data_IF_917070160913
#
_entry.id   IF_917070160913
#
_cell.length_a   1.000
_cell.length_b   1.000
_cell.length_c   1.000
_cell.angle_alpha   90.00
_cell.angle_beta   90.00
_cell.angle_gamma   90.00
#
_symmetry.space_group_name_H-M   'P 1'
#
loop_
_entity.id
_entity.type
_entity.pdbx_description
1 polymer ?
#
# COMPACT_ATOMS: atom_id res chain seq x y z
N UNK A 1 -24.66 -0.17 55.83
CA UNK A 1 -25.67 1.45 55.37
C UNK A 1 -26.26 1.59 53.76
N UNK A 2 -27.14 1.62 53.62
CA UNK A 2 -27.30 1.62 52.13
C UNK A 2 -27.09 3.36 52.04
N UNK A 3 -26.78 3.64 51.18
CA UNK A 3 -26.59 5.06 50.69
C UNK A 3 -26.48 5.37 48.88
N UNK A 4 -27.96 5.60 48.50
CA UNK A 4 -28.53 6.01 47.39
C UNK A 4 -28.29 7.66 46.99
N UNK A 5 -27.52 7.28 45.73
CA UNK A 5 -27.33 8.83 45.27
C UNK A 5 -28.21 8.78 43.59
N UNK A 6 -29.34 9.52 43.83
CA UNK A 6 -29.93 10.03 42.70
C UNK A 6 -29.38 11.27 41.84
N UNK A 7 -29.60 11.07 40.29
CA UNK A 7 -29.04 12.17 39.44
C UNK A 7 -30.28 12.25 38.29
N UNK A 8 -30.66 13.75 38.15
CA UNK A 8 -31.66 13.83 38.30
C UNK A 8 -31.40 13.86 36.51
N UNK A 9 -32.38 13.95 35.56
CA UNK A 9 -32.49 14.02 33.84
C UNK A 9 -33.26 15.65 33.94
N UNK A 10 -33.10 16.08 33.19
CA UNK A 10 -34.06 17.65 32.73
C UNK A 10 -34.74 17.16 31.70
N UNK A 11 -36.01 17.14 31.88
CA UNK A 11 -37.43 17.19 31.57
C UNK A 11 -37.51 17.35 29.71
N UNK A 12 -38.76 16.56 29.12
CA UNK A 12 -39.31 16.44 28.06
C UNK A 12 -39.65 18.06 27.96
N UNK A 13 -39.56 18.36 26.67
CA UNK A 13 -40.39 19.46 25.93
C UNK A 13 -41.66 19.28 25.30
N UNK A 14 -42.21 19.18 25.16
CA UNK A 14 -43.65 18.69 24.21
C UNK A 14 -43.65 20.25 23.77
N UNK A 15 -43.88 20.04 22.32
CA UNK A 15 -44.57 21.20 21.69
C UNK A 15 -45.50 20.70 20.47
N UNK A 16 -46.90 20.88 20.46
CA UNK A 16 -47.69 20.70 19.93
C UNK A 16 -47.51 20.88 18.28
N UNK A 17 -48.78 20.41 17.57
CA UNK A 17 -48.62 20.34 15.71
C UNK A 17 -49.14 21.90 15.69
N UNK A 18 -49.34 22.82 14.76
CA UNK A 18 -50.05 23.47 14.41
C UNK A 18 -49.81 24.29 12.61
N UNK A 19 -51.01 23.63 11.55
CA UNK A 19 -51.00 23.88 10.41
C UNK A 19 -50.58 25.56 10.26
N UNK A 20 -50.05 25.44 8.53
CA UNK A 20 -49.55 26.91 7.89
C UNK A 20 -48.57 27.15 6.91
N UNK A 21 -48.89 27.23 5.30
CA UNK A 21 -48.27 27.33 4.35
C UNK A 21 -47.44 28.62 4.48
N UNK A 22 -46.23 28.45 3.67
CA UNK A 22 -45.67 29.01 2.52
C UNK A 22 -44.41 30.02 2.86
N UNK A 23 -43.36 29.40 1.65
CA UNK A 23 -42.74 30.17 0.80
C UNK A 23 -41.40 31.25 0.98
N UNK A 24 -40.07 30.52 0.18
CA UNK A 24 -39.21 31.80 -0.19
C UNK A 24 -38.06 31.29 0.26
N UNK A 25 -37.04 30.87 0.09
CA UNK A 25 -36.03 31.54 -1.35
C UNK A 25 -35.08 32.19 -0.33
N UNK A 26 -33.70 31.58 -0.45
CA UNK A 26 -32.65 32.62 -1.21
C UNK A 26 -31.58 32.79 0.37
N UNK A 27 -29.93 32.41 -0.05
CA UNK A 27 -29.21 33.06 0.63
C UNK A 27 -28.57 33.58 1.77
N UNK A 28 -27.47 33.76 2.60
CA UNK A 28 -26.41 34.51 2.87
C UNK A 28 -25.37 33.84 3.33
N UNK A 29 -24.10 34.14 2.81
CA UNK A 29 -23.19 33.68 3.54
C UNK A 29 -22.74 34.66 4.58
N UNK A 30 -21.90 33.90 5.22
CA UNK A 30 -20.74 34.88 6.34
C UNK A 30 -21.28 34.56 7.74
N UNK A 31 -20.47 33.90 8.87
CA UNK A 31 -19.57 34.47 9.88
C UNK A 31 -18.49 33.70 9.89
N UNK A 32 -16.81 33.86 10.18
CA UNK A 32 -15.50 33.80 10.10
C UNK A 32 -15.60 33.95 11.25
N UNK A 33 -14.65 33.27 12.58
CA UNK A 33 -13.81 33.48 13.65
C UNK A 33 -14.30 34.05 14.86
N UNK A 34 -13.03 33.89 15.98
CA UNK A 34 -12.51 32.61 16.57
C UNK A 34 -12.37 32.33 18.05
N UNK A 35 -12.26 31.49 18.68
CA UNK A 35 -12.38 31.10 20.08
C UNK A 35 -10.74 30.87 19.96
N UNK A 36 -9.65 31.53 20.32
CA UNK A 36 -8.48 30.86 21.18
C UNK A 36 -8.71 30.42 22.69
N UNK A 37 -7.80 29.81 23.36
CA UNK A 37 -6.75 28.80 23.49
C UNK A 37 -6.72 28.15 24.46
N UNK A 38 -5.50 26.78 23.98
CA UNK A 38 -4.59 26.60 25.49
C UNK A 38 -4.03 25.15 24.60
N UNK A 39 -3.11 25.22 25.00
CA UNK A 39 -1.68 24.78 24.22
C UNK A 39 -1.34 23.30 24.02
N UNK A 40 -1.15 22.27 23.50
CA UNK A 40 -0.36 20.97 23.82
C UNK A 40 0.63 20.73 22.12
N UNK A 41 2.21 21.21 22.68
CA UNK A 41 2.71 21.10 21.48
C UNK A 41 3.00 19.75 20.86
N UNK A 42 2.48 19.29 20.02
CA UNK A 42 2.94 18.10 18.80
C UNK A 42 3.88 19.10 17.45
N UNK A 43 4.67 18.37 17.50
CA UNK A 43 5.63 18.49 16.04
C UNK A 43 5.12 17.86 15.46
N UNK A 44 4.81 18.83 14.06
CA UNK A 44 4.65 18.63 12.38
C UNK A 44 4.60 17.54 12.57
N UNK A 45 3.32 16.86 11.95
CA UNK A 45 3.39 15.31 10.99
C UNK A 45 3.53 16.35 9.45
N UNK A 46 4.81 15.63 8.61
CA UNK A 46 5.20 15.92 7.40
C UNK A 46 4.09 16.40 6.51
N UNK A 47 4.61 17.63 5.74
CA UNK A 47 4.23 17.45 4.25
C UNK A 47 4.76 17.01 2.90
N UNK A 48 5.59 15.80 3.61
CA UNK A 48 6.26 15.69 1.57
C UNK A 48 5.78 14.53 1.54
N UNK A 49 4.76 13.58 1.82
CA UNK A 49 3.41 13.19 0.72
C UNK A 49 2.89 13.57 -0.09
N UNK A 50 2.41 15.14 0.15
CA UNK A 50 1.08 15.77 -0.08
C UNK A 50 2.06 16.52 -1.93
N UNK A 51 3.58 16.37 -1.95
CA UNK A 51 4.44 16.82 -2.87
C UNK A 51 4.16 15.96 -4.48
N UNK A 52 4.18 14.80 -4.14
CA UNK A 52 3.87 14.00 -4.80
C UNK A 52 3.00 13.44 -5.17
N UNK A 53 2.11 13.50 -5.05
CA UNK A 53 0.87 13.99 -5.96
C UNK A 53 0.46 15.02 -6.17
N UNK A 54 0.91 15.95 -5.28
CA UNK A 54 0.33 17.57 -6.39
C UNK A 54 1.30 17.15 -7.27
N UNK A 55 2.29 17.28 -8.00
CA UNK A 55 3.10 17.01 -8.80
C UNK A 55 2.41 16.37 -9.66
N UNK A 56 2.23 14.93 -9.58
CA UNK A 56 1.08 14.33 -10.85
C UNK A 56 -0.03 15.17 -11.36
N UNK A 57 -1.08 15.50 -10.14
CA UNK A 57 -1.91 16.66 -10.31
C UNK A 57 -1.82 17.94 -11.79
N UNK A 58 -0.66 18.44 -11.58
CA UNK A 58 -0.54 19.43 -11.85
C UNK A 58 0.02 19.81 -13.41
N UNK A 59 0.45 18.44 -13.77
CA UNK A 59 1.01 17.97 -15.26
C UNK A 59 -0.32 17.98 -16.05
N UNK A 60 -1.64 18.14 -15.74
CA UNK A 60 -2.83 18.03 -16.92
C UNK A 60 -3.65 19.98 -16.93
N UNK A 61 -2.79 20.93 -17.01
CA UNK A 61 -3.24 21.96 -16.88
C UNK A 61 -2.10 23.10 -17.82
N UNK A 62 -1.46 22.88 -19.07
CA UNK A 62 -0.50 23.49 -19.62
C UNK A 62 -2.02 24.93 -20.25
N UNK A 63 -0.70 26.11 -19.84
CA UNK A 63 -0.99 27.44 -20.22
C UNK A 63 0.55 28.39 -20.18
N UNK A 64 0.64 28.54 -21.25
CA UNK A 64 1.64 30.00 -20.94
C UNK A 64 2.94 29.98 -20.34
N UNK A 65 3.79 29.75 -20.70
CA UNK A 65 4.90 30.01 -20.50
C UNK A 65 5.89 31.45 -20.20
N UNK A 66 5.03 32.64 -20.38
CA UNK A 66 5.54 33.80 -20.41
C UNK A 66 5.38 34.79 -19.12
N UNK A 67 4.60 34.58 -18.48
CA UNK A 67 4.32 35.26 -17.20
C UNK A 67 4.57 35.46 -15.82
N UNK A 68 5.68 33.85 -15.74
CA UNK A 68 5.61 33.68 -14.14
C UNK A 68 7.20 34.17 -13.90
N UNK A 69 8.10 35.52 -14.73
CA UNK A 69 9.32 36.16 -14.19
C UNK A 69 9.17 37.37 -13.27
N UNK A 70 7.35 38.05 -13.17
CA UNK A 70 7.07 39.13 -13.11
C UNK A 70 6.80 39.40 -11.65
N UNK A 71 6.69 37.98 -10.74
CA UNK A 71 6.39 38.33 -9.43
C UNK A 71 6.53 37.69 -8.34
N UNK A 72 7.97 36.90 -8.60
CA UNK A 72 9.07 36.58 -7.89
C UNK A 72 10.38 37.72 -7.27
N UNK A 73 10.14 38.86 -7.86
CA UNK A 73 10.95 40.06 -7.00
C UNK A 73 10.42 41.00 -6.09
N UNK A 74 9.31 40.55 -5.62
CA UNK A 74 8.73 40.78 -4.35
C UNK A 74 8.30 40.60 -2.71
N UNK A 75 8.74 39.22 -2.54
CA UNK A 75 8.92 38.14 -1.75
C UNK A 75 10.31 37.42 -1.30
N UNK A 76 11.01 38.18 -0.32
CA UNK A 76 12.68 37.85 0.22
C UNK A 76 12.40 36.33 0.55
N UNK A 77 11.85 35.23 -0.27
CA UNK A 77 12.20 33.94 0.14
C UNK A 77 12.98 33.13 -1.05
N UNK A 78 14.35 33.32 -0.21
CA UNK A 78 15.27 32.75 -0.97
C UNK A 78 14.67 31.22 -1.37
N UNK A 79 15.34 30.93 -2.80
CA UNK A 79 14.90 29.51 -3.31
C UNK A 79 15.40 28.36 -2.48
N UNK A 80 14.47 27.53 -1.89
CA UNK A 80 14.87 25.89 -1.66
C UNK A 80 15.77 24.90 -2.74
N UNK A 81 16.61 25.25 -2.80
CA UNK A 81 17.60 24.79 -3.47
C UNK A 81 17.33 23.54 -4.17
N UNK A 82 17.27 22.90 -5.35
CA UNK A 82 17.45 21.79 -5.61
C UNK A 82 18.32 21.18 -6.00
N UNK A 83 19.49 20.90 -4.94
CA UNK A 83 20.66 20.53 -4.73
C UNK A 83 20.56 18.88 -3.39
N UNK A 84 19.62 18.81 -3.02
CA UNK A 84 18.83 18.11 -2.32
C UNK A 84 18.42 16.94 -2.47
N UNK A 85 17.89 16.36 -3.89
CA UNK A 85 18.26 15.36 -4.69
C UNK A 85 19.19 14.36 -5.31
N UNK A 86 20.06 13.82 -4.24
CA UNK A 86 20.17 12.59 -4.89
C UNK A 86 21.83 12.60 -5.32
N UNK A 87 22.57 13.63 -5.78
CA UNK A 87 23.41 13.45 -7.10
C UNK A 87 24.84 13.56 -6.55
N UNK A 88 25.20 12.94 -5.27
CA UNK A 88 26.62 13.41 -5.44
C UNK A 88 26.68 11.99 -4.11
N UNK A 89 26.98 10.63 -4.47
CA UNK A 89 27.39 9.69 -3.53
C UNK A 89 27.61 8.21 -4.23
N UNK A 90 27.65 8.12 -5.76
CA UNK A 90 28.74 7.35 -6.44
C UNK A 90 29.38 7.84 -6.62
N UNK A 91 30.86 7.08 -5.99
CA UNK A 91 31.63 6.90 -6.79
C UNK A 91 31.97 6.57 -7.78
N UNK A 92 32.55 7.56 -9.38
CA UNK A 92 33.00 7.18 -10.03
C UNK A 92 34.38 6.49 -10.08
N UNK A 93 34.49 4.80 -9.82
CA UNK A 93 36.16 4.31 -9.99
C UNK A 93 36.33 3.95 -11.48
N UNK A 94 37.78 4.54 -12.02
CA UNK A 94 38.69 3.68 -12.95
C UNK A 94 39.42 2.67 -12.81
N UNK A 95 39.70 1.81 -13.05
CA UNK A 95 40.78 0.48 -12.59
C UNK A 95 42.35 1.54 -13.08
N UNK A 96 43.00 1.45 -11.77
CA UNK A 96 44.20 2.23 -11.47
C UNK A 96 45.20 1.01 -12.18
N UNK A 97 45.87 1.44 -13.44
CA UNK A 97 46.85 0.76 -13.51
C UNK A 97 47.78 0.78 -12.88
N UNK A 98 48.00 -0.80 -12.56
CA UNK A 98 49.37 -1.25 -11.99
C UNK A 98 49.97 -0.66 -10.77
N UNK A 99 49.27 0.45 -9.91
CA UNK A 99 49.78 0.71 -8.26
C UNK A 99 48.78 0.19 -7.68
N UNK A 100 49.27 -0.39 -7.23
CA UNK A 100 49.15 -1.68 -5.73
C UNK A 100 48.83 -1.51 -4.54
N UNK A 101 49.39 0.24 -4.14
CA UNK A 101 49.65 0.85 -3.05
C UNK A 101 48.16 1.29 -2.64
N UNK A 102 47.55 2.07 -3.45
CA UNK A 102 45.68 2.96 -3.24
C UNK A 102 44.91 1.70 -2.64
N UNK A 103 45.22 0.32 -2.31
CA UNK A 103 43.50 -0.38 -2.67
C UNK A 103 43.57 -1.62 -1.34
N UNK A 104 44.26 -1.57 -0.21
CA UNK A 104 44.20 -2.41 0.53
C UNK A 104 43.62 -2.46 1.71
N UNK A 105 43.08 -1.55 1.65
CA UNK A 105 42.02 -1.15 3.10
C UNK A 105 40.50 -0.21 2.86
N UNK A 106 39.84 -1.21 2.68
CA UNK A 106 38.17 -1.13 2.71
C UNK A 106 38.34 -0.35 4.24
N UNK A 107 36.93 1.20 4.16
CA UNK A 107 36.69 1.56 5.13
C UNK A 107 35.93 0.41 5.95
N UNK A 108 35.54 0.45 7.17
CA UNK A 108 34.98 -0.64 8.31
C UNK A 108 33.47 0.20 7.47
N UNK A 109 32.84 -1.52 7.23
CA UNK A 109 31.28 -1.14 6.49
C UNK A 109 30.16 -0.52 7.88
N UNK A 110 29.64 0.09 7.14
CA UNK A 110 28.80 1.03 8.11
C UNK A 110 27.70 0.03 9.19
N UNK A 111 28.01 0.34 10.19
CA UNK A 111 26.80 -0.46 11.11
C UNK A 111 25.39 -0.33 11.42
N UNK A 112 24.71 0.55 10.43
CA UNK A 112 23.59 1.33 11.07
C UNK A 112 22.44 -0.08 9.75
N UNK A 113 21.80 -0.82 10.47
CA UNK A 113 20.98 -2.02 9.83
C UNK A 113 19.99 -1.60 9.73
N UNK A 114 19.42 -0.93 8.83
CA UNK A 114 17.57 -0.71 8.62
C UNK A 114 17.19 -1.99 8.34
N UNK A 115 17.41 -2.82 8.38
CA UNK A 115 16.93 -4.00 7.51
C UNK A 115 17.55 -5.44 8.90
N UNK A 116 16.62 -6.01 9.07
CA UNK A 116 17.28 -7.47 10.07
C UNK A 116 16.74 -8.31 9.44
N UNK A 117 17.07 -9.46 9.54
CA UNK A 117 17.07 -10.74 8.42
C UNK A 117 17.11 -11.89 9.74
N UNK A 118 15.88 -12.63 9.63
CA UNK A 118 15.96 -13.34 10.97
C UNK A 118 15.66 -15.27 9.87
N UNK A 119 16.55 -15.68 10.88
CA UNK A 119 16.28 -17.61 9.93
C UNK A 119 15.13 -17.59 10.57
N UNK A 120 14.65 -18.22 10.21
CA UNK A 120 13.37 -19.52 10.79
C UNK A 120 13.41 -21.11 10.29
N UNK A 121 14.59 -20.95 9.64
CA UNK A 121 14.39 -22.68 9.02
C UNK A 121 14.53 -23.70 10.39
N UNK A 122 14.71 -23.46 11.69
CA UNK A 122 15.15 -24.11 12.59
C UNK A 122 13.73 -24.18 13.01
N UNK A 123 13.00 -23.01 12.87
CA UNK A 123 11.63 -22.99 13.85
C UNK A 123 10.71 -23.84 12.65
N UNK A 124 11.03 -23.76 11.25
CA UNK A 124 9.94 -24.59 10.47
C UNK A 124 9.97 -25.80 10.31
N UNK A 125 11.31 -26.10 10.48
CA UNK A 125 11.20 -27.66 10.65
C UNK A 125 11.18 -28.35 12.03
N UNK A 126 11.31 -27.76 13.02
CA UNK A 126 10.17 -27.98 14.50
C UNK A 126 8.67 -28.55 13.91
N UNK A 127 8.18 -27.45 12.95
CA UNK A 127 6.79 -27.67 12.99
C UNK A 127 6.24 -28.58 11.49
N UNK A 128 7.39 -29.67 11.04
CA UNK A 128 7.32 -30.49 10.72
C UNK A 128 7.28 -29.91 8.74
N UNK A 129 7.54 -28.82 8.71
CA UNK A 129 7.56 -28.01 7.50
C UNK A 129 9.11 -28.06 6.78
N UNK A 130 9.70 -29.21 6.16
CA UNK A 130 10.83 -29.37 5.98
C UNK A 130 11.30 -28.29 4.72
N UNK A 131 11.73 -27.32 4.88
CA UNK A 131 12.29 -26.36 4.00
C UNK A 131 13.81 -26.29 4.26
N UNK A 132 14.39 -25.60 2.75
CA UNK A 132 15.89 -25.94 2.81
C UNK A 132 16.79 -24.69 3.66
N UNK A 133 15.90 -23.73 3.26
CA UNK A 133 15.80 -22.16 3.81
C UNK A 133 14.65 -21.60 3.61
N UNK A 134 14.34 -20.12 5.08
CA UNK A 134 12.99 -19.70 5.59
C UNK A 134 13.84 -18.53 5.99
N UNK A 135 14.41 -17.38 5.18
CA UNK A 135 14.78 -15.95 5.92
C UNK A 135 13.50 -14.99 5.48
N UNK A 136 13.27 -14.74 6.57
CA UNK A 136 12.64 -13.31 6.39
C UNK A 136 13.11 -11.64 7.09
N UNK A 137 13.02 -11.06 5.65
CA UNK A 137 13.37 -9.47 5.38
C UNK A 137 12.76 -8.12 5.93
N UNK A 138 12.88 -8.05 6.75
CA UNK A 138 12.41 -7.41 8.08
C UNK A 138 13.02 -5.62 8.05
N UNK A 139 12.09 -4.61 7.07
CA UNK A 139 12.95 -3.48 7.31
C UNK A 139 11.84 -2.59 8.78
N UNK A 140 12.99 -1.82 9.45
CA UNK A 140 13.18 -1.45 10.66
C UNK A 140 12.62 0.03 10.75
N UNK A 141 11.32 0.61 9.46
CA UNK A 141 11.30 2.19 9.39
C UNK A 141 9.39 2.08 9.96
N UNK A 142 10.11 2.85 11.20
CA UNK A 142 8.25 2.95 12.06
C UNK A 142 7.14 3.63 11.09
N UNK A 143 7.52 4.41 10.50
CA UNK A 143 6.13 5.16 9.44
C UNK A 143 5.53 3.57 8.30
N UNK A 144 6.68 2.48 7.60
CA UNK A 144 6.21 1.79 7.34
C UNK A 144 5.56 0.42 8.18
N UNK A 145 5.97 0.04 9.62
CA UNK A 145 4.79 -0.55 10.51
C UNK A 145 3.69 0.22 10.38
N UNK A 146 3.85 1.35 10.83
CA UNK A 146 2.33 2.32 11.15
C UNK A 146 1.44 1.74 9.42
N UNK A 147 1.94 2.38 8.54
CA UNK A 147 1.40 2.13 7.39
C UNK A 147 0.46 0.59 6.80
N UNK A 148 1.74 -0.51 7.38
CA UNK A 148 1.70 -2.02 7.20
C UNK A 148 0.40 -1.93 8.15
N UNK A 149 0.22 -1.57 9.24
CA UNK A 149 -0.67 -2.20 10.31
C UNK A 149 -1.78 -1.44 9.74
N UNK A 150 -1.85 -0.50 9.24
CA UNK A 150 -3.24 0.62 8.74
C UNK A 150 -3.97 -0.58 7.89
N UNK A 151 -3.17 -1.02 6.59
CA UNK A 151 -3.71 -1.56 5.56
C UNK A 151 -4.21 -3.20 6.24
N UNK A 152 -3.90 -3.53 7.29
CA UNK A 152 -4.69 -4.75 7.82
C UNK A 152 -5.93 -4.53 8.29
N UNK A 153 -5.90 -3.21 9.34
CA UNK A 153 -7.00 -2.96 9.80
C UNK A 153 -7.95 -2.07 8.79
N UNK A 154 -7.57 -2.17 7.85
CA UNK A 154 -8.30 -1.24 6.28
C UNK A 154 -9.50 -2.61 6.30
N UNK A 155 -8.35 -3.67 5.49
CA UNK A 155 -8.77 -4.73 4.84
C UNK A 155 -9.94 -5.85 6.07
N UNK A 156 -9.52 -5.56 7.26
CA UNK A 156 -10.27 -6.66 7.99
C UNK A 156 -11.66 -5.60 8.37
N UNK A 157 -11.75 -4.19 8.29
CA UNK A 157 -12.93 -3.46 8.44
C UNK A 157 -13.96 -3.83 6.97
N UNK A 158 -13.03 -3.64 5.98
CA UNK A 158 -13.77 -4.24 5.09
C UNK A 158 -14.40 -5.83 4.77
N UNK A 159 -13.59 -7.01 5.25
CA UNK A 159 -13.84 -7.55 5.21
C UNK A 159 -15.12 -8.36 6.56
N UNK A 160 -15.37 -7.11 7.60
CA UNK A 160 -16.29 -7.36 8.46
C UNK A 160 -17.76 -6.86 7.68
N UNK A 161 -17.44 -5.89 7.14
CA UNK A 161 -18.19 -4.97 6.69
C UNK A 161 -19.12 -5.96 5.37
N UNK A 162 -18.42 -6.36 4.54
CA UNK A 162 -19.11 -7.13 3.55
C UNK A 162 -19.54 -8.40 4.41
N UNK A 163 -19.20 -9.12 5.20
CA UNK A 163 -19.31 -10.24 5.44
C UNK A 163 -20.33 -10.37 6.49
N UNK A 164 -20.60 -9.40 7.26
CA UNK A 164 -21.51 -9.56 8.31
C UNK A 164 -22.56 -8.10 7.88
N UNK A 165 -22.21 -7.40 7.25
CA UNK A 165 -23.70 -5.93 6.94
C UNK A 165 -24.30 -6.44 5.51
N UNK A 166 -23.44 -6.86 4.73
CA UNK A 166 -23.54 -7.09 3.16
C UNK A 166 -24.45 -8.26 2.73
N UNK A 167 -23.45 -9.68 3.14
CA UNK A 167 -23.98 -10.71 2.49
C UNK A 167 -24.52 -11.71 3.64
N UNK A 168 -24.19 -11.86 5.11
CA UNK A 168 -25.04 -12.19 6.13
C UNK A 168 -26.32 -11.90 5.86
N UNK A 169 -27.26 -10.78 5.78
CA UNK A 169 -28.43 -10.16 5.86
C UNK A 169 -29.21 -10.54 4.45
N UNK A 170 -28.25 -11.08 3.57
CA UNK A 170 -28.68 -11.11 2.24
C UNK A 170 -29.79 -12.19 1.78
N UNK A 171 -30.70 -11.54 1.04
CA UNK A 171 -31.91 -12.34 1.08
C UNK A 171 -31.90 -14.16 0.00
N UNK A 172 -30.88 -13.96 -0.37
CA UNK A 172 -30.37 -15.81 -1.02
C UNK A 172 -29.14 -16.05 -0.49
N UNK A 173 -29.46 -16.86 -0.03
CA UNK A 173 -28.18 -17.77 0.78
C UNK A 173 -26.78 -18.11 -0.42
N UNK A 174 -27.68 -18.68 -1.44
CA UNK A 174 -26.39 -19.10 -2.75
C UNK A 174 -25.86 -17.91 -2.91
N UNK A 175 -26.51 -16.55 -3.03
CA UNK A 175 -25.81 -15.37 -3.80
C UNK A 175 -24.78 -15.00 -2.45
N UNK A 176 -24.58 -14.76 -1.41
CA UNK A 176 -24.20 -14.72 -0.03
C UNK A 176 -23.11 -15.68 -0.29
N UNK A 177 -23.04 -16.89 -0.06
CA UNK A 177 -22.32 -17.74 -0.20
C UNK A 177 -21.35 -17.69 -1.15
N UNK A 178 -21.20 -17.14 -2.12
CA UNK A 178 -20.77 -17.50 -3.57
C UNK A 178 -20.06 -16.14 -3.80
N UNK A 179 -20.33 -14.83 -2.71
CA UNK A 179 -19.93 -13.68 -2.79
C UNK A 179 -19.03 -13.60 -1.79
N UNK A 180 -19.18 -14.55 -0.93
CA UNK A 180 -18.45 -15.03 0.42
C UNK A 180 -17.00 -15.14 0.15
N UNK A 181 -17.26 -16.42 -0.71
CA UNK A 181 -15.97 -17.31 -1.27
C UNK A 181 -15.06 -16.34 -1.75
N UNK A 182 -15.38 -15.70 -2.97
CA UNK A 182 -15.02 -14.62 -3.79
C UNK A 182 -14.10 -13.99 -3.23
N UNK A 183 -15.07 -12.99 -2.37
CA UNK A 183 -14.55 -12.04 -1.29
C UNK A 183 -13.27 -12.16 -0.47
N UNK A 184 -13.51 -13.15 0.23
CA UNK A 184 -12.43 -13.74 1.04
C UNK A 184 -11.24 -14.56 -0.18
N UNK A 185 -11.76 -15.14 -0.92
CA UNK A 185 -10.45 -15.00 -2.62
C UNK A 185 -9.72 -14.33 -2.13
N UNK A 186 -10.20 -12.80 -2.29
CA UNK A 186 -9.36 -11.74 -3.04
C UNK A 186 -8.70 -11.43 -1.47
N UNK A 187 -9.30 -11.88 -0.02
CA UNK A 187 -8.69 -11.01 0.97
C UNK A 187 -7.63 -11.98 1.08
N UNK A 188 -7.41 -13.44 1.26
CA UNK A 188 -6.44 -14.07 1.27
C UNK A 188 -5.02 -13.97 0.10
N UNK A 189 -5.45 -13.80 -1.00
CA UNK A 189 -4.82 -13.38 -1.69
C UNK A 189 -3.50 -12.18 -1.66
N UNK A 190 -4.86 -10.97 -1.79
CA UNK A 190 -3.98 -9.88 -1.77
C UNK A 190 -3.13 -9.76 -0.28
N UNK A 191 -3.75 -10.83 0.84
CA UNK A 191 -3.08 -10.18 2.36
C UNK A 191 -1.86 -11.14 1.97
N UNK A 192 -2.07 -12.33 0.87
CA UNK A 192 -0.54 -13.12 1.03
C UNK A 192 0.31 -12.21 0.53
N UNK A 193 0.04 -11.81 -1.17
CA UNK A 193 0.95 -10.66 -1.67
C UNK A 193 1.53 -9.96 -1.05
N UNK A 194 0.60 -9.13 -0.36
CA UNK A 194 1.14 -8.09 1.12
C UNK A 194 2.53 -8.17 1.87
N UNK A 195 2.42 -9.90 2.59
CA UNK A 195 3.17 -10.19 3.56
C UNK A 195 4.07 -10.40 2.59
N UNK A 196 4.08 -11.21 1.69
CA UNK A 196 5.59 -11.56 0.41
C UNK A 196 6.20 -10.56 0.24
N UNK A 197 5.92 -9.26 -0.16
CA UNK A 197 6.56 -7.89 -0.37
C UNK A 197 6.89 -7.30 0.70
N UNK A 198 6.11 -7.47 1.67
CA UNK A 198 6.73 -7.39 3.30
C UNK A 198 8.41 -7.74 3.63
N UNK A 199 7.81 -9.22 3.69
CA UNK A 199 9.12 -10.00 4.15
C UNK A 199 10.39 -10.83 3.21
N UNK A 200 10.11 -10.58 1.81
CA UNK A 200 11.28 -10.87 0.91
C UNK A 200 12.14 -10.02 0.89
N UNK A 201 13.33 -10.39 0.75
CA UNK A 201 14.44 -9.13 0.12
C UNK A 201 13.86 -8.59 -1.49
N UNK A 202 14.25 -7.24 -1.43
CA UNK A 202 13.90 -6.82 -2.55
C UNK A 202 14.84 -6.79 -3.45
N UNK A 203 15.75 -7.49 -3.37
CA UNK A 203 17.11 -7.62 -4.43
C UNK A 203 18.31 -6.92 -3.95
N UNK A 204 18.54 -6.75 -2.55
CA UNK A 204 19.77 -6.69 -1.81
C UNK A 204 20.72 -6.64 -2.48
N UNK A 205 21.95 -5.83 -2.24
CA UNK A 205 22.89 -5.67 -2.90
C UNK A 205 24.02 -6.04 -1.20
N UNK A 206 24.91 -7.54 -1.43
CA UNK A 206 25.96 -7.32 -0.48
C UNK A 206 26.57 -5.98 0.11
N UNK A 207 27.13 -6.04 1.56
CA UNK A 207 27.93 -4.66 1.96
C UNK A 207 29.10 -5.78 1.99
N UNK A 208 29.90 -4.20 1.81
CA UNK A 208 31.27 -4.75 1.97
C UNK A 208 32.11 -5.20 0.43
N UNK A 209 30.85 -5.65 -0.88
CA UNK A 209 31.11 -6.42 -1.38
C UNK A 209 32.47 -5.67 -2.72
N UNK A 210 32.44 -4.62 -2.46
CA UNK A 210 33.71 -3.93 -2.94
C UNK A 210 35.20 -4.36 -2.63
N UNK A 211 35.47 -5.74 -2.63
CA UNK A 211 36.84 -5.97 -2.49
C UNK A 211 37.39 -5.94 -4.38
N UNK A 212 38.84 -5.68 -3.78
CA UNK A 212 39.73 -6.10 -5.07
C UNK A 212 39.39 -7.31 -5.81
N UNK A 213 39.25 -8.40 -4.99
CA UNK A 213 39.05 -9.60 -5.93
C UNK A 213 37.85 -9.55 -6.58
N UNK A 214 36.73 -8.98 -6.01
CA UNK A 214 35.15 -9.02 -6.82
C UNK A 214 35.35 -8.00 -7.85
N UNK A 215 36.16 -7.30 -7.89
CA UNK A 215 36.02 -6.48 -8.74
C UNK A 215 36.87 -6.60 -10.01
N UNK A 216 38.37 -7.55 -9.58
CA UNK A 216 38.72 -8.11 -10.81
C UNK A 216 37.99 -9.15 -11.25
N UNK A 217 36.85 -10.23 -10.63
CA UNK A 217 35.79 -11.00 -11.03
C UNK A 217 34.92 -10.40 -12.44
N UNK A 218 35.09 -9.18 -12.58
CA UNK A 218 33.56 -8.77 -13.26
C UNK A 218 34.58 -8.67 -14.40
N UNK A 219 36.11 -8.92 -15.23
CA UNK A 219 36.85 -9.48 -16.49
C UNK A 219 36.71 -8.14 -17.13
N UNK A 220 36.44 -6.39 -16.33
CA UNK A 220 36.25 -5.16 -17.15
C UNK A 220 37.54 -4.92 -17.36
N UNK A 221 36.99 -4.23 -19.24
CA UNK A 221 38.07 -3.96 -20.12
C UNK A 221 38.85 -2.67 -19.19
N UNK A 222 40.23 -2.09 -19.86
CA UNK A 222 41.14 -0.93 -18.98
C UNK A 222 39.87 0.17 -19.83
N UNK A 223 39.50 1.15 -18.93
CA UNK A 223 38.56 2.23 -19.39
C UNK A 223 37.36 1.97 -18.93
N UNK A 224 36.48 0.88 -18.34
CA UNK A 224 35.48 0.75 -17.92
C UNK A 224 35.13 1.35 -16.55
N UNK A 225 34.12 1.92 -16.67
CA UNK A 225 34.01 2.41 -14.88
C UNK A 225 32.89 1.69 -13.98
N UNK A 226 33.58 1.20 -12.93
CA UNK A 226 32.68 0.56 -12.16
C UNK A 226 32.07 1.83 -10.88
N UNK A 227 30.71 1.54 -10.65
CA UNK A 227 30.11 2.58 -9.56
C UNK A 227 30.25 1.79 -8.37
N UNK A 228 30.52 2.98 -7.51
CA UNK A 228 30.47 1.83 -5.95
C UNK A 228 29.41 3.02 -5.30
N UNK A 229 28.77 2.08 -4.14
CA UNK A 229 28.39 2.92 -3.05
C UNK A 229 29.14 3.21 -1.73
N UNK A 230 29.44 4.29 -1.34
CA UNK A 230 30.23 4.88 -0.59
C UNK A 230 29.51 4.56 1.23
N UNK A 231 28.50 4.75 1.22
CA UNK A 231 27.26 4.03 2.65
C UNK A 231 27.42 2.57 2.61
N UNK A 232 27.36 1.62 1.94
CA UNK A 232 27.16 0.06 1.81
C UNK A 232 28.62 -0.42 1.41
N UNK A 233 29.62 0.15 1.11
CA UNK A 233 31.12 0.13 0.81
C UNK A 233 30.71 -1.28 -0.32
N UNK A 234 30.01 -0.89 -1.51
CA UNK A 234 29.46 -2.28 -2.27
C UNK A 234 29.25 -1.60 -3.58
N UNK A 235 30.24 -2.53 -4.44
CA UNK A 235 29.81 -2.31 -6.09
C UNK A 235 28.41 -2.45 -6.29
N UNK A 236 28.32 -1.41 -7.38
CA UNK A 236 26.66 -0.76 -7.43
C UNK A 236 26.43 -1.84 -8.87
N UNK A 237 25.80 -2.40 -9.30
CA UNK A 237 25.42 -3.10 -10.71
C UNK A 237 24.45 -2.06 -11.08
N UNK A 238 24.31 -1.45 -12.40
CA UNK A 238 23.28 -0.67 -13.39
C UNK A 238 22.18 -1.19 -12.62
N UNK A 239 21.30 0.30 -12.82
CA UNK A 239 20.02 0.13 -12.21
C UNK A 239 20.01 -0.13 -10.71
N UNK A 240 20.99 -0.33 -9.98
CA UNK A 240 20.82 -0.36 -8.37
C UNK A 240 20.33 0.93 -8.03
N UNK A 241 20.05 1.04 -6.94
CA UNK A 241 19.80 2.37 -6.39
C UNK A 241 20.23 1.91 -4.94
N UNK A 242 20.51 2.93 -3.96
CA UNK A 242 20.90 2.95 -2.25
C UNK A 242 19.57 3.48 -1.87
N UNK A 243 18.74 2.99 -1.09
CA UNK A 243 17.73 3.12 -0.40
C UNK A 243 17.84 3.65 1.21
N UNK A 244 18.21 5.01 1.35
CA UNK A 244 18.62 5.43 2.92
C UNK A 244 17.80 5.05 3.58
N UNK A 245 16.47 4.59 3.66
CA UNK A 245 15.48 3.40 4.70
C UNK A 245 15.82 2.31 5.03
N UNK A 246 15.80 1.70 3.83
CA UNK A 246 16.80 0.30 3.97
C UNK A 246 18.20 -0.34 4.36
N UNK A 247 18.65 1.10 4.03
CA UNK A 247 20.35 1.12 4.39
C UNK A 247 20.78 0.32 3.24
N UNK A 248 20.14 0.25 2.55
CA UNK A 248 20.81 -0.81 1.42
C UNK A 248 20.53 -0.62 0.06
N UNK A 249 21.63 -1.16 -0.82
CA UNK A 249 21.47 -0.69 -2.71
C UNK A 249 20.48 -2.23 -2.90
N UNK A 250 19.85 -1.34 -3.16
CA UNK A 250 18.26 -2.63 -4.20
C UNK A 250 18.50 -2.94 -5.84
N UNK A 251 18.87 -3.90 -6.60
CA UNK A 251 18.79 -4.07 -7.95
C UNK A 251 17.57 -3.63 -8.56
N UNK A 252 17.50 -2.92 -9.09
CA UNK A 252 16.23 -2.59 -10.06
C UNK A 252 15.04 -1.87 -9.09
N UNK A 253 15.96 -0.72 -8.01
CA UNK A 253 15.36 -0.64 -7.50
C UNK A 253 14.17 0.45 -8.15
N UNK A 254 12.81 0.52 -7.82
CA UNK A 254 11.74 1.45 -8.28
C UNK A 254 11.31 2.16 -6.98
N UNK A 255 11.14 1.59 -6.08
CA UNK A 255 10.53 2.89 -4.23
C UNK A 255 11.01 2.14 -3.90
N UNK A 256 10.94 2.64 -2.03
CA UNK A 256 10.65 2.64 -0.73
C UNK A 256 9.21 2.90 -0.87
N UNK A 257 8.11 1.85 -0.29
CA UNK A 257 6.64 1.93 -0.11
C UNK A 257 6.57 1.37 1.80
N UNK A 258 5.94 3.11 2.08
CA UNK A 258 5.65 2.52 3.32
C UNK A 258 4.66 1.64 3.54
N UNK A 259 3.28 1.53 2.48
CA UNK A 259 2.48 0.72 2.53
C UNK A 259 3.04 -1.03 2.68
N UNK A 260 3.77 -0.84 2.29
CA UNK A 260 4.51 -2.26 2.07
C UNK A 260 5.78 -2.75 3.44
N UNK A 261 6.28 -1.59 3.84
CA UNK A 261 7.20 -1.05 4.88
C UNK A 261 8.39 -2.19 3.65
N UNK A 262 8.68 -1.70 3.06
CA UNK A 262 9.69 -2.36 2.15
C UNK A 262 10.04 -1.57 1.18
N UNK A 263 11.82 -1.58 0.27
CA UNK A 263 11.44 -1.64 -0.83
C UNK A 263 10.77 -2.33 -2.01
N UNK A 264 10.59 -2.16 -3.24
CA UNK A 264 10.20 -2.68 -4.42
C UNK A 264 11.14 -2.74 -5.44
N UNK A 265 11.63 -3.79 -5.51
CA UNK A 265 12.71 -4.15 -6.65
C UNK A 265 12.42 -5.29 -7.06
N UNK A 266 13.90 -5.64 -7.69
CA UNK A 266 13.24 -6.52 -8.74
C UNK A 266 13.32 -8.29 -8.27
N UNK A 267 13.52 -8.31 -7.21
CA UNK A 267 13.21 -10.05 -6.35
C UNK A 267 11.50 -9.95 -5.75
N UNK A 268 11.32 -8.77 -5.40
CA UNK A 268 9.97 -9.41 -5.01
C UNK A 268 8.89 -8.19 -5.47
N UNK A 269 8.92 -7.60 -7.20
CA UNK A 269 8.38 -6.78 -8.17
C UNK A 269 6.80 -7.54 -8.55
N UNK A 270 6.82 -8.65 -8.24
CA UNK A 270 5.86 -9.38 -8.71
C UNK A 270 4.64 -9.34 -7.59
N UNK A 271 5.19 -9.50 -6.19
CA UNK A 271 4.35 -9.79 -5.08
C UNK A 271 3.42 -8.26 -5.31
N UNK A 272 4.18 -7.49 -5.31
CA UNK A 272 4.02 -6.21 -5.23
C UNK A 272 2.96 -6.06 -5.98
N UNK A 273 3.12 -6.35 -7.65
CA UNK A 273 1.97 -6.28 -8.46
C UNK A 273 0.89 -6.96 -8.69
N UNK A 274 0.80 -8.07 -7.60
CA UNK A 274 -0.07 -9.09 -7.40
C UNK A 274 -1.06 -8.14 -6.43
N UNK A 275 -0.10 -7.80 -4.99
CA UNK A 275 -1.07 -7.13 -4.17
C UNK A 275 -1.80 -5.97 -4.30
N UNK A 276 -1.32 -5.04 -5.62
CA UNK A 276 -2.42 -3.76 -6.14
C UNK A 276 -3.48 -4.17 -7.35
N UNK A 277 -3.15 -5.26 -7.89
CA UNK A 277 -4.26 -6.25 -8.28
C UNK A 277 -5.50 -6.55 -7.77
N UNK A 278 -4.97 -7.17 -6.39
CA UNK A 278 -6.13 -7.85 -5.32
C UNK A 278 -6.72 -6.89 -4.61
N UNK A 279 -6.42 -5.75 -4.53
CA UNK A 279 -6.39 -4.84 -3.52
C UNK A 279 -7.85 -4.05 -4.85
N UNK A 280 -7.28 -3.89 -6.13
CA UNK A 280 -8.45 -3.40 -6.59
C UNK A 280 -9.39 -4.10 -7.34
N UNK A 281 -9.45 -5.58 -7.25
CA UNK A 281 -10.35 -5.89 -7.37
C UNK A 281 -11.28 -6.48 -6.38
N UNK A 282 -10.60 -6.28 -5.26
CA UNK A 282 -11.47 -6.66 -3.57
C UNK A 282 -12.35 -5.20 -3.55
N UNK A 283 -11.65 -4.00 -3.74
CA UNK A 283 -12.59 -2.90 -3.85
C UNK A 283 -13.68 -2.90 -4.96
N UNK A 284 -13.45 -3.10 -5.75
CA UNK A 284 -14.01 -2.77 -7.18
C UNK A 284 -15.59 -4.05 -6.57
N UNK A 285 -15.48 -5.15 -6.13
CA UNK A 285 -16.34 -6.03 -5.67
C UNK A 285 -17.15 -5.60 -4.52
N UNK A 286 -16.27 -4.85 -3.55
CA UNK A 286 -17.28 -4.54 -2.12
C UNK A 286 -17.95 -3.21 -2.63
N UNK A 287 -17.49 -2.70 -3.68
CA UNK A 287 -18.39 -1.33 -3.77
C UNK A 287 -19.52 -2.36 -5.23
N UNK A 288 -19.44 -2.92 -5.89
CA UNK A 288 -20.69 -3.21 -6.15
C UNK A 288 -21.45 -3.69 -5.39
N UNK A 289 -21.23 -4.66 -4.78
CA UNK A 289 -21.58 -5.53 -3.18
C UNK A 289 -22.52 -4.25 -2.52
N UNK A 290 -21.47 -3.20 -2.31
CA UNK A 290 -22.09 -2.03 -1.25
C UNK A 290 -23.57 -1.20 -1.76
N UNK A 291 -23.28 -0.89 -3.52
CA UNK A 291 -24.57 -0.68 -4.60
C UNK A 291 -25.63 -1.69 -4.40
N UNK A 292 -25.74 -2.42 -4.60
CA UNK A 292 -26.39 -3.49 -4.84
C UNK A 292 -27.29 -3.52 -3.47
N UNK A 293 -26.86 -4.07 -2.27
CA UNK A 293 -27.20 -3.83 -1.46
C UNK A 293 -28.15 -2.56 -0.72
N UNK A 294 -27.29 -1.14 -0.93
CA UNK A 294 -28.45 0.27 -0.91
C UNK A 294 -28.99 -0.27 -1.84
N UNK A 295 -28.84 -0.27 -3.47
CA UNK A 295 -30.49 -0.02 -3.97
C UNK A 295 -31.44 -1.24 -3.44
N UNK A 296 -31.49 -2.43 -3.12
CA UNK A 296 -32.30 -3.65 -3.03
C UNK A 296 -32.97 -3.01 -0.86
N UNK A 297 -31.76 -2.85 -0.15
CA UNK A 297 -32.32 -2.71 1.43
C UNK A 297 -32.86 -1.26 1.40
N UNK A 298 -32.48 -0.13 0.74
CA UNK A 298 -32.76 0.93 1.51
C UNK A 298 -34.04 1.15 1.14
N UNK A 299 -34.93 0.49 -0.88
CA UNK A 299 -35.92 0.75 -1.04
C UNK A 299 -36.78 0.14 -0.57
N UNK A 300 -36.31 -0.49 0.54
CA UNK A 300 -37.31 -1.42 1.96
C UNK A 300 -38.02 -0.66 2.79
N UNK A 301 -36.46 -0.38 3.28
CA UNK A 301 -36.40 0.48 4.29
C UNK A 301 -37.07 1.76 4.66
N UNK A 302 -37.22 2.44 3.36
CA UNK A 302 -37.67 3.77 3.11
C UNK A 302 -39.43 3.33 2.83
N UNK A 303 -39.48 2.48 3.13
CA UNK A 303 -40.97 1.83 2.52
C UNK A 303 -41.81 1.33 3.81
N UNK A 304 -40.82 1.34 5.26
CA UNK A 304 -41.34 0.74 6.08
C UNK A 304 -41.86 -0.47 6.44
N UNK A 305 -41.51 -1.61 5.52
CA UNK A 305 -42.17 -3.04 5.68
C UNK A 305 -40.67 -3.39 6.87
N UNK A 306 -41.08 -3.74 7.89
CA UNK A 306 -40.26 -4.48 8.94
C UNK A 306 -41.33 -4.96 9.75
N UNK A 307 -41.07 -6.61 9.18
CA UNK A 307 -41.20 -7.49 10.68
C UNK A 307 -40.32 -7.40 11.83
N UNK A 308 -40.84 -7.34 12.82
CA UNK A 308 -40.01 -7.17 14.19
C UNK A 308 -38.88 -8.08 14.26
N UNK A 309 -37.67 -7.58 14.96
CA UNK A 309 -36.57 -7.79 15.00
C UNK A 309 -36.78 -9.48 15.80
N UNK A 310 -36.03 -10.64 15.59
CA UNK A 310 -36.08 -11.47 16.19
C UNK A 310 -35.92 -11.70 17.25
N UNK A 311 -35.06 -10.60 18.19
CA UNK A 311 -35.12 -10.19 19.66
C UNK A 311 -36.70 -10.07 20.20
N UNK A 312 -37.49 -10.10 19.71
CA UNK A 312 -38.58 -10.26 20.56
C UNK A 312 -39.41 -11.24 20.04
N UNK A 313 -39.37 -12.13 19.39
CA UNK A 313 -39.64 -13.40 18.68
C UNK A 313 -39.69 -14.35 20.17
N UNK A 314 -38.49 -14.18 20.67
CA UNK A 314 -38.11 -15.35 21.87
C UNK A 314 -38.96 -14.42 23.28
N UNK A 315 -39.95 -13.85 23.20
CA UNK A 315 -40.57 -13.55 24.16
C UNK A 315 -41.97 -13.85 24.30
N UNK A 316 -42.13 -14.12 23.12
CA UNK A 316 -43.62 -14.25 22.75
C UNK A 316 -44.14 -15.76 22.87
N UNK A 317 -45.16 -16.12 23.81
CA UNK A 317 -45.53 -17.82 24.11
C UNK A 317 -45.37 -18.49 22.83
N UNK A 318 -45.37 -19.85 22.56
CA UNK A 318 -45.89 -20.68 21.73
C UNK A 318 -47.36 -20.62 21.56
N UNK A 319 -47.26 -20.32 20.43
CA UNK A 319 -49.06 -21.09 19.61
C UNK A 319 -49.13 -20.03 18.23
N UNK A 320 -47.67 -20.06 17.19
CA UNK A 320 -48.02 -19.69 16.08
C UNK A 320 -47.84 -20.86 14.80
N UNK A 321 -48.76 -21.80 14.34
CA UNK A 321 -48.49 -23.02 13.72
C UNK A 321 -49.01 -22.58 12.37
N UNK A 322 -47.85 -21.31 11.93
CA UNK A 322 -47.60 -20.94 10.71
C UNK A 322 -46.16 -20.33 10.60
N UNK A 323 -45.25 -21.03 10.58
CA UNK A 323 -43.96 -21.12 10.48
C UNK A 323 -42.89 -20.88 9.39
N UNK A 324 -43.90 -20.49 7.88
CA UNK A 324 -43.32 -20.64 6.49
C UNK A 324 -43.44 -19.59 5.82
N UNK A 325 -43.41 -18.42 6.31
CA UNK A 325 -42.75 -17.39 5.60
C UNK A 325 -42.35 -16.24 6.67
N UNK A 326 -41.04 -16.02 6.77
CA UNK A 326 -40.36 -14.70 7.02
C UNK A 326 -39.11 -14.75 7.71
N UNK A 327 -38.33 -14.60 7.05
CA UNK A 327 -36.84 -14.36 6.42
C UNK A 327 -36.36 -13.04 5.56
N UNK A 328 -36.89 -12.45 5.65
CA UNK A 328 -35.94 -11.54 4.73
C UNK A 328 -35.24 -10.79 5.95
N UNK A 329 -33.67 -10.81 6.13
CA UNK A 329 -33.42 -10.02 7.31
C UNK A 329 -32.65 -9.09 6.89
N UNK A 330 -33.61 -7.85 7.09
CA UNK A 330 -32.68 -6.76 6.93
C UNK A 330 -31.48 -6.36 8.13
N UNK A 331 -30.85 -5.50 8.49
CA UNK A 331 -29.25 -5.64 9.12
C UNK A 331 -29.19 -6.09 10.42
N UNK A 332 -28.52 -6.43 10.58
CA UNK A 332 -27.88 -6.89 12.21
C UNK A 332 -27.78 -5.72 12.61
N UNK A 333 -28.30 -4.96 12.20
CA UNK A 333 -27.73 -3.23 12.59
C UNK A 333 -28.68 -2.17 12.59
N UNK A 334 -28.82 -1.28 13.28
CA UNK A 334 -30.22 -0.61 12.81
C UNK A 334 -29.72 0.58 11.60
N UNK A 335 -31.12 0.73 10.37
CA UNK A 335 -30.43 1.61 9.14
C UNK A 335 -29.65 2.36 9.16
N UNK A 336 -29.52 3.23 10.36
CA UNK A 336 -28.81 4.34 10.17
C UNK A 336 -27.25 3.91 10.10
N UNK A 337 -26.77 2.69 11.67
CA UNK A 337 -25.59 2.39 11.43
C UNK A 337 -25.09 1.63 10.13
N UNK A 338 -26.14 0.61 9.51
CA UNK A 338 -25.50 -0.09 8.71
C UNK A 338 -25.08 0.98 6.94
N UNK A 339 -26.58 2.12 6.84
CA UNK A 339 -25.44 3.47 6.07
C UNK A 339 -24.21 3.73 6.15
N UNK A 340 -24.09 4.16 8.13
CA UNK A 340 -22.77 4.41 8.34
C UNK A 340 -21.58 3.58 7.51
N UNK A 341 -21.91 2.38 7.95
CA UNK A 341 -21.43 1.26 7.74
C UNK A 341 -20.52 1.11 6.16
N UNK A 342 -21.72 1.04 5.40
CA UNK A 342 -21.44 1.44 3.68
C UNK A 342 -20.74 2.67 3.32
N UNK A 343 -21.01 3.84 3.91
CA UNK A 343 -20.21 5.06 3.25
C UNK A 343 -18.89 5.07 3.89
N UNK A 344 -18.50 4.45 4.86
CA UNK A 344 -17.39 4.61 5.20
C UNK A 344 -16.54 3.52 4.08
N UNK A 345 -16.89 2.13 3.42
CA UNK A 345 -16.72 1.06 2.97
C UNK A 345 -16.46 1.72 1.80
N UNK A 346 -17.35 2.54 1.39
CA UNK A 346 -17.09 3.02 -0.17
C UNK A 346 -16.52 4.10 -0.66
N UNK A 347 -16.15 4.69 0.65
CA UNK A 347 -14.94 6.25 1.21
C UNK A 347 -13.63 5.41 0.60
N UNK A 348 -13.19 4.32 1.82
CA UNK A 348 -12.26 3.53 1.85
C UNK A 348 -12.12 2.74 0.65
N UNK A 349 -12.50 1.44 0.05
CA UNK A 349 -12.78 1.37 -1.54
C UNK A 349 -12.23 2.62 -2.64
N UNK A 350 -12.87 3.47 -2.78
CA UNK A 350 -12.34 4.65 -3.87
C UNK A 350 -11.30 5.10 -3.61
N UNK A 351 -10.44 5.15 -2.22
CA UNK A 351 -9.55 6.28 -2.08
C UNK A 351 -8.21 4.93 -2.52
N UNK A 352 -8.58 3.78 -2.13
CA UNK A 352 -8.08 2.94 -1.81
C UNK A 352 -7.51 2.30 -2.95
N UNK A 353 -8.96 1.87 -3.53
CA UNK A 353 -9.03 1.16 -4.96
C UNK A 353 -8.36 1.98 -6.46
N UNK A 354 -8.90 3.36 -6.30
CA UNK A 354 -8.33 4.13 -7.20
C UNK A 354 -6.69 4.32 -7.48
N UNK A 355 -6.30 4.44 -6.14
CA UNK A 355 -4.94 4.44 -5.71
C UNK A 355 -3.94 3.53 -6.28
N UNK A 356 -4.27 1.82 -5.87
CA UNK A 356 -4.17 1.09 -6.38
C UNK A 356 -4.22 0.04 -8.03
N UNK A 357 -5.16 1.01 -8.47
CA UNK A 357 -5.24 0.84 -9.95
C UNK A 357 -4.04 1.58 -10.67
N UNK A 358 -4.14 3.18 -10.24
CA UNK A 358 -3.49 3.95 -10.76
C UNK A 358 -1.74 3.22 -10.53
N UNK A 359 -1.18 2.67 -9.24
CA UNK A 359 -0.35 2.00 -9.17
C UNK A 359 -0.18 0.40 -9.72
N UNK A 360 -0.52 -0.37 -9.80
CA UNK A 360 -1.15 -1.36 -10.80
C UNK A 360 -0.79 -0.82 -12.23
N UNK A 361 -1.30 -0.18 -12.38
CA UNK A 361 -1.10 0.72 -14.11
C UNK A 361 0.32 1.16 -14.30
N UNK A 362 1.01 1.88 -13.09
CA UNK A 362 2.33 2.16 -13.35
C UNK A 362 2.87 0.78 -13.67
N UNK A 363 3.19 0.12 -12.50
CA UNK A 363 3.99 -0.89 -12.35
C UNK A 363 4.24 -1.67 -13.76
N UNK A 364 2.82 -2.19 -13.97
CA UNK A 364 2.56 -2.58 -15.55
C UNK A 364 3.07 -2.16 -16.85
N UNK A 365 3.00 -0.78 -16.92
CA UNK A 365 3.39 0.18 -17.91
C UNK A 365 5.29 -0.04 -17.43
N UNK A 366 5.96 0.07 -16.25
CA UNK A 366 7.26 -0.01 -15.68
C UNK A 366 8.13 -1.31 -16.54
N UNK A 367 6.72 -2.72 -16.28
CA UNK A 367 7.23 -3.43 -16.55
C UNK A 367 7.17 -3.86 -18.01
N UNK A 368 6.55 -3.27 -18.77
CA UNK A 368 6.20 -3.39 -20.13
C UNK A 368 7.58 -2.58 -20.78
N UNK A 369 7.36 -1.31 -20.07
CA UNK A 369 8.54 -0.36 -20.95
C UNK A 369 10.01 -0.62 -20.84
N UNK A 370 10.04 -1.84 -19.60
CA UNK A 370 11.24 -1.99 -18.60
C UNK A 370 12.17 -0.82 -18.26
N UNK A 371 11.60 0.05 -17.69
CA UNK A 371 11.90 1.31 -16.85
C UNK A 371 11.22 1.11 -15.48
N UNK A 372 12.24 1.77 -14.70
CA UNK A 372 11.70 1.42 -13.65
C UNK A 372 11.20 3.00 -13.14
N UNK A 373 10.51 3.47 -11.89
CA UNK A 373 10.17 4.89 -11.79
C UNK A 373 11.04 5.69 -11.44
N UNK A 374 12.34 5.48 -10.94
CA UNK A 374 13.38 5.86 -10.80
C UNK A 374 14.22 6.74 -11.95
N UNK A 375 14.16 5.70 -13.15
CA UNK A 375 14.78 5.79 -14.37
C UNK A 375 13.77 6.41 -15.28
N UNK A 376 12.55 6.41 -15.10
CA UNK A 376 11.61 7.72 -15.87
C UNK A 376 11.66 8.91 -15.20
N UNK A 377 11.89 9.18 -13.75
CA UNK A 377 12.28 10.36 -12.94
C UNK A 377 13.45 11.06 -13.70
N UNK A 378 14.95 10.04 -13.73
CA UNK A 378 16.18 10.70 -13.91
C UNK A 378 15.90 11.03 -15.55
N UNK A 379 15.25 10.73 -16.08
CA UNK A 379 15.48 10.30 -17.88
C UNK A 379 16.52 10.15 -18.38
N UNK A 380 16.85 9.63 -17.47
CA UNK A 380 18.74 8.65 -18.10
C UNK A 380 18.50 7.57 -19.29
N UNK A 381 19.41 8.10 -20.08
CA UNK A 381 19.35 7.25 -21.46
C UNK A 381 19.74 5.99 -21.46
N UNK A 382 18.94 5.44 -21.72
CA UNK A 382 19.12 3.79 -20.89
C UNK A 382 20.75 3.33 -21.84
N UNK A 383 21.56 3.02 -20.84
CA UNK A 383 22.80 2.48 -20.78
C UNK A 383 22.17 0.97 -21.82
N UNK A 384 22.06 0.30 -21.58
CA UNK A 384 21.18 -1.23 -20.89
C UNK A 384 20.15 -1.37 -22.83
N UNK A 385 20.76 -2.66 -22.85
CA UNK A 385 19.42 -3.45 -23.54
C UNK A 385 18.43 -3.93 -23.22
N UNK A 386 17.64 -2.97 -23.57
CA UNK A 386 16.00 -2.78 -23.16
C UNK A 386 15.49 -4.33 -24.27
N UNK A 387 14.93 -4.86 -23.04
CA UNK A 387 14.17 -5.78 -23.10
C UNK A 387 12.91 -5.75 -23.71
N UNK A 388 12.43 -6.72 -25.00
CA UNK A 388 10.87 -7.04 -25.77
C UNK A 388 9.81 -6.84 -24.26
N UNK A 389 8.58 -6.41 -24.54
CA UNK A 389 7.60 -6.18 -23.71
C UNK A 389 7.47 -7.87 -22.93
N UNK A 390 7.80 -8.80 -23.96
CA UNK A 390 6.83 -9.94 -23.39
C UNK A 390 8.05 -10.79 -22.54
N UNK A 391 9.15 -10.81 -22.98
CA UNK A 391 10.62 -10.77 -22.41
C UNK A 391 10.66 -10.38 -20.59
N UNK A 392 10.26 -8.80 -20.69
CA UNK A 392 9.99 -8.16 -19.52
C UNK A 392 9.31 -9.05 -18.23
N UNK A 393 7.86 -9.14 -19.03
CA UNK A 393 6.95 -9.72 -18.23
C UNK A 393 7.13 -11.23 -18.07
N UNK A 394 7.56 -12.09 -18.83
CA UNK A 394 8.71 -13.13 -18.45
C UNK A 394 9.55 -12.78 -17.06
N UNK A 395 10.12 -12.02 -17.10
CA UNK A 395 11.57 -11.49 -16.07
C UNK A 395 10.48 -10.95 -14.68
N UNK A 396 9.64 -10.67 -14.54
CA UNK A 396 9.13 -10.22 -13.21
C UNK A 396 8.06 -11.56 -13.03
N UNK A 397 7.19 -12.61 -13.87
CA UNK A 397 6.14 -12.93 -13.48
C UNK A 397 6.60 -14.70 -13.60
N UNK A 398 7.44 -15.26 -14.15
CA UNK A 398 8.39 -16.57 -14.87
C UNK A 398 7.69 -16.99 -16.17
N UNK A 399 7.88 -18.48 -16.41
CA UNK A 399 7.95 -18.86 -17.57
C UNK A 399 7.28 -20.36 -17.55
N UNK A 400 6.72 -21.18 -18.27
CA UNK A 400 5.59 -20.88 -19.43
C UNK A 400 4.47 -19.66 -18.64
N UNK A 401 3.74 -19.63 -19.11
CA UNK A 401 2.18 -18.46 -18.65
C UNK A 401 1.50 -19.15 -18.24
N UNK A 402 0.70 -19.09 -16.92
CA UNK A 402 -0.20 -20.23 -16.60
C UNK A 402 -0.60 -19.64 -15.03
N UNK A 403 -1.59 -19.96 -14.17
CA UNK A 403 -2.01 -19.18 -13.04
C UNK A 403 -1.08 -19.36 -11.69
N UNK A 404 0.44 -20.04 -12.07
CA UNK A 404 1.48 -19.38 -10.90
C UNK A 404 1.94 -17.51 -11.44
N UNK A 405 1.23 -17.20 -12.37
CA UNK A 405 1.60 -15.77 -12.46
C UNK A 405 0.41 -14.60 -11.40
N UNK A 406 -0.95 -15.50 -11.49
CA UNK A 406 -1.52 -14.83 -10.35
C UNK A 406 -1.18 -15.20 -8.89
N UNK A 407 -0.23 -16.03 -8.90
CA UNK A 407 -0.24 -16.99 -7.15
C UNK A 407 1.10 -16.14 -6.81
N UNK A 408 1.16 -15.76 -5.36
CA UNK A 408 1.71 -15.26 -4.37
C UNK A 408 2.48 -16.37 -3.65
N UNK A 409 2.13 -17.53 -3.89
CA UNK A 409 3.08 -18.63 -3.31
C UNK A 409 4.11 -19.08 -4.26
N UNK A 410 3.97 -18.49 -5.29
CA UNK A 410 5.33 -19.01 -6.52
C UNK A 410 6.22 -17.71 -6.74
N UNK A 411 7.40 -18.49 -6.78
CA UNK A 411 8.49 -17.58 -6.60
C UNK A 411 8.98 -17.61 -8.16
N UNK A 412 9.29 -16.58 -8.81
CA UNK A 412 10.10 -16.42 -10.45
C UNK A 412 10.48 -17.53 -10.70
N UNK A 413 10.59 -18.40 -12.03
CA UNK A 413 12.20 -19.55 -11.82
C UNK A 413 13.60 -18.43 -11.73
N UNK A 414 13.28 -17.36 -12.22
CA UNK A 414 14.81 -16.71 -12.58
C UNK A 414 15.50 -15.77 -11.47
N UNK A 415 15.60 -16.32 -10.42
CA UNK A 415 16.21 -16.06 -9.28
C UNK A 415 17.60 -17.19 -9.00
N UNK A 416 18.49 -16.84 -9.26
CA UNK A 416 20.02 -17.22 -8.80
C UNK A 416 19.80 -16.21 -7.19
N UNK A 417 20.00 -16.84 -6.10
CA UNK A 417 20.62 -15.99 -5.09
C UNK A 417 21.66 -15.63 -5.36
N UNK A 418 21.70 -13.95 -5.23
CA UNK A 418 23.26 -13.66 -4.71
C UNK A 418 24.20 -14.52 -4.20
N UNK A 419 23.99 -15.13 -3.07
CA UNK A 419 24.76 -16.34 -2.69
C UNK A 419 25.51 -17.09 -4.19
N UNK A 420 24.71 -17.46 -4.81
CA UNK A 420 24.97 -18.62 -5.89
C UNK A 420 25.83 -17.49 -6.87
N UNK A 421 25.65 -16.61 -7.00
CA UNK A 421 26.40 -15.47 -8.44
C UNK A 421 27.62 -14.90 -7.90
N UNK A 422 28.08 -15.12 -6.54
CA UNK A 422 29.40 -14.75 -5.97
C UNK A 422 30.10 -15.58 -5.75
N UNK A 423 29.31 -16.76 -4.91
CA UNK A 423 30.07 -18.10 -4.81
C UNK A 423 30.63 -19.03 -6.01
N UNK A 424 31.95 -18.78 -5.69
CA UNK A 424 33.10 -19.89 -6.77
C UNK A 424 32.78 -20.82 -5.16
#
# INVERSE_FOLDING_TARGET
MTGSFSVSLPSICNTTTHNGHLLVLTHVTTMCRPITAFPVSLPCLAPSASLYCQKMMSEHTEISTSKRSRLYHSLDMSPMDERDFDYYSDERWELPGNDSKKMNELPPVPVEEGVKIIDCTQTCNKFGLHYHTVYLWCVKDVCGIICAVFTWLLVAYAEFTVMCVILLPGPSQMYSFCNALLFNWFVIMALTAHVRTMLSDPGAIPRGNATRENIMKLGLKQGEVVFKCPKCVSIKPDRAHHCSVCQRCIRKMDHHCPWVNNCVGESNQKFFVLFTLYICCMSLHAAVLSINHFVVCIGKDWKGDYPLPLVVLNLLPNNATDLTHIQFVCPAFSPPATTVFLIILIFEGLLFGIFTAIMFGSQLSAICTDETGIEQLKKEQATWERKSRWLSIKSVFGHPFGLHWFSPFTKPRTYKPLHEQYSV
#
